data_IF_017302252141
#
_entry.id   IF_017302252141
#
_cell.length_a   1.000
_cell.length_b   1.000
_cell.length_c   1.000
_cell.angle_alpha   90.00
_cell.angle_beta   90.00
_cell.angle_gamma   90.00
#
_symmetry.space_group_name_H-M   'P 1'
#
loop_
_entity.id
_entity.type
_entity.pdbx_description
1 polymer ?
#
# COMPACT_ATOMS: atom_id res chain seq x y z
N UNK A 1 -25.38 -3.93 -21.73
CA UNK A 1 -24.50 -3.98 -21.59
C UNK A 1 -22.78 -4.33 -21.08
N UNK A 2 -22.82 -5.53 -20.53
CA UNK A 2 -21.54 -5.49 -19.93
C UNK A 2 -20.36 -5.22 -21.01
N UNK A 3 -19.59 -4.53 -20.90
CA UNK A 3 -18.21 -4.56 -21.68
C UNK A 3 -17.14 -5.36 -20.61
N UNK A 4 -17.23 -6.30 -20.88
CA UNK A 4 -16.46 -7.21 -20.39
C UNK A 4 -15.03 -7.24 -21.48
N UNK A 5 -13.93 -7.36 -21.50
CA UNK A 5 -13.42 -7.29 -22.63
C UNK A 5 -13.39 -6.49 -24.03
N UNK A 6 -13.52 -5.61 -24.34
CA UNK A 6 -13.54 -4.56 -25.14
C UNK A 6 -12.29 -4.05 -25.67
N UNK A 7 -11.89 -3.99 -26.86
CA UNK A 7 -10.66 -3.70 -27.14
C UNK A 7 -10.75 -2.91 -27.98
N UNK A 8 -11.74 -1.85 -27.97
CA UNK A 8 -11.40 -0.54 -28.74
C UNK A 8 -12.38 -0.87 -30.32
N UNK A 9 -12.52 -1.60 -30.90
CA UNK A 9 -12.61 -1.47 -32.01
C UNK A 9 -14.13 -2.37 -32.35
N UNK A 10 -15.04 -2.18 -32.98
CA UNK A 10 -16.35 -2.37 -33.37
C UNK A 10 -16.59 -3.68 -33.85
N UNK A 11 -16.54 -4.87 -33.66
CA UNK A 11 -16.30 -6.13 -34.23
C UNK A 11 -17.01 -6.37 -35.64
N UNK A 12 -18.10 -6.00 -36.62
CA UNK A 12 -18.51 -5.81 -37.55
C UNK A 12 -17.83 -4.55 -38.99
N UNK A 13 -16.61 -4.56 -38.44
CA UNK A 13 -15.75 -3.93 -39.85
C UNK A 13 -14.98 -4.86 -40.46
N UNK A 14 -15.11 -5.06 -41.57
CA UNK A 14 -14.59 -5.96 -42.46
C UNK A 14 -12.76 -5.85 -42.50
N UNK A 15 -11.83 -6.56 -42.60
CA UNK A 15 -10.58 -6.83 -42.51
C UNK A 15 -10.19 -5.71 -43.90
N UNK A 16 -9.69 -4.48 -43.19
CA UNK A 16 -9.45 -3.54 -44.18
C UNK A 16 -8.10 -3.29 -44.69
N UNK A 17 -6.92 -4.01 -44.02
CA UNK A 17 -5.50 -4.28 -43.94
C UNK A 17 -5.02 -3.16 -43.86
N UNK A 18 -5.53 -2.80 -42.81
CA UNK A 18 -4.94 -1.44 -41.43
C UNK A 18 -5.03 -2.27 -40.30
N UNK A 19 -3.81 -1.80 -39.49
CA UNK A 19 -3.10 -2.37 -38.54
C UNK A 19 -4.57 -1.79 -37.29
N UNK A 20 -4.46 -2.67 -36.50
CA UNK A 20 -4.76 -2.39 -34.89
C UNK A 20 -4.59 -1.07 -34.06
N UNK A 21 -5.56 -0.53 -33.18
CA UNK A 21 -4.54 0.30 -32.33
C UNK A 21 -3.57 -0.38 -31.43
N UNK A 22 -2.63 0.40 -31.47
CA UNK A 22 -1.27 0.01 -31.23
C UNK A 22 -0.81 -1.15 -31.66
N UNK A 23 -1.12 -1.36 -32.85
CA UNK A 23 -0.74 -2.74 -33.62
C UNK A 23 1.37 -2.55 -34.06
N UNK A 24 1.90 -3.34 -33.75
CA UNK A 24 3.31 -3.02 -33.71
C UNK A 24 4.40 -1.94 -33.24
N UNK A 25 3.15 -1.13 -31.95
CA UNK A 25 3.98 -0.68 -31.19
C UNK A 25 4.59 -1.59 -30.07
N UNK A 26 5.84 -1.65 -29.40
CA UNK A 26 6.53 -2.67 -28.95
C UNK A 26 5.97 -1.99 -26.98
N UNK A 27 6.26 -3.37 -26.40
CA UNK A 27 5.33 -3.48 -25.17
C UNK A 27 6.32 -1.98 -23.86
N UNK A 28 7.52 -2.05 -24.16
CA UNK A 28 8.05 -0.38 -23.58
C UNK A 28 7.37 0.25 -23.86
N UNK A 29 6.55 1.20 -23.66
CA UNK A 29 5.50 2.06 -23.83
C UNK A 29 4.65 2.87 -22.77
N UNK A 30 4.24 3.94 -22.31
CA UNK A 30 3.53 4.59 -21.73
C UNK A 30 2.69 4.49 -21.81
N UNK A 31 1.45 4.06 -20.71
CA UNK A 31 0.01 3.82 -21.40
C UNK A 31 -0.61 4.77 -20.51
N UNK A 32 -2.07 5.76 -20.54
CA UNK A 32 -2.68 7.03 -20.14
C UNK A 32 -4.17 6.37 -20.14
N UNK A 33 -4.88 6.26 -18.65
CA UNK A 33 -6.02 6.12 -18.80
C UNK A 33 -6.68 7.03 -18.03
N UNK A 34 -7.68 7.58 -18.90
CA UNK A 34 -8.39 8.64 -18.32
C UNK A 34 -9.55 8.42 -18.37
N UNK A 35 -10.25 8.97 -17.30
CA UNK A 35 -11.91 8.94 -17.39
C UNK A 35 -12.42 10.24 -16.26
N UNK A 36 -12.50 11.15 -17.22
CA UNK A 36 -13.31 12.54 -16.92
C UNK A 36 -14.50 12.38 -16.15
N UNK A 37 -15.07 12.68 -15.05
CA UNK A 37 -16.08 12.35 -14.27
C UNK A 37 -17.16 13.13 -15.50
N UNK A 38 -17.03 13.89 -15.94
CA UNK A 38 -18.63 14.23 -16.77
C UNK A 38 -18.44 13.52 -17.66
N UNK A 39 -18.09 12.75 -17.93
CA UNK A 39 -18.15 11.54 -19.02
C UNK A 39 -18.55 10.03 -18.41
N UNK A 40 -17.99 10.14 -17.38
CA UNK A 40 -18.40 8.67 -16.65
C UNK A 40 -19.11 9.09 -15.05
N UNK A 41 -20.56 8.56 -15.40
CA UNK A 41 -21.36 9.08 -14.44
C UNK A 41 -21.62 7.81 -13.04
N UNK A 42 -20.36 7.42 -12.63
CA UNK A 42 -20.83 6.29 -11.77
C UNK A 42 -19.98 7.02 -10.59
N UNK A 43 -20.19 6.35 -9.16
CA UNK A 43 -19.16 6.32 -8.06
C UNK A 43 -17.56 5.26 -8.40
N UNK A 44 -16.86 6.56 -8.51
CA UNK A 44 -15.23 5.87 -8.60
C UNK A 44 -14.87 4.76 -7.36
N UNK A 45 -15.59 5.07 -6.30
CA UNK A 45 -15.30 4.05 -4.96
C UNK A 45 -15.32 3.05 -5.33
N UNK A 46 -16.21 2.40 -6.17
CA UNK A 46 -17.01 1.33 -6.39
C UNK A 46 -15.54 0.46 -7.39
N UNK A 47 -14.93 1.09 -8.00
CA UNK A 47 -13.58 0.80 -8.52
C UNK A 47 -12.99 -0.32 -7.73
N UNK A 48 -12.81 -1.37 -7.80
CA UNK A 48 -12.04 -2.61 -7.07
C UNK A 48 -10.09 -2.73 -8.10
N UNK A 49 -10.60 -2.77 -9.02
CA UNK A 49 -9.28 -2.88 -10.50
C UNK A 49 -9.61 -2.33 -11.52
N UNK A 50 -8.48 -2.16 -12.35
CA UNK A 50 -8.37 -1.72 -13.85
C UNK A 50 -7.66 -3.29 -14.51
N UNK A 51 -8.30 -3.74 -15.08
CA UNK A 51 -7.71 -4.69 -16.36
C UNK A 51 -7.19 -4.90 -17.67
N UNK A 52 -5.29 -4.67 -17.35
CA UNK A 52 -5.75 -4.24 -19.17
C UNK A 52 -4.72 -5.17 -19.87
N UNK A 53 -5.27 -6.08 -20.83
CA UNK A 53 -4.93 -7.32 -21.19
C UNK A 53 -3.95 -6.32 -22.94
N UNK A 54 -2.96 -7.04 -22.65
CA UNK A 54 -1.90 -6.73 -24.35
C UNK A 54 -1.58 -7.72 -25.02
N UNK A 55 -1.88 -8.20 -26.25
CA UNK A 55 -1.38 -8.81 -26.82
C UNK A 55 -0.33 -8.88 -27.70
N UNK A 56 0.70 -9.25 -27.28
CA UNK A 56 2.08 -9.22 -28.40
C UNK A 56 2.79 -10.16 -28.58
N UNK A 57 3.85 -10.09 -30.15
CA UNK A 57 4.48 -10.92 -30.51
C UNK A 57 6.22 -10.60 -30.21
N UNK A 58 6.80 -11.69 -29.11
CA UNK A 58 7.91 -12.02 -28.81
C UNK A 58 9.10 -12.63 -30.07
N UNK A 59 10.34 -12.18 -29.89
CA UNK A 59 11.05 -12.70 -30.89
C UNK A 59 12.20 -13.03 -29.68
N UNK A 60 12.34 -14.30 -29.66
CA UNK A 60 13.96 -14.99 -28.92
C UNK A 60 14.99 -14.41 -29.22
N UNK A 61 15.80 -13.94 -28.67
CA UNK A 61 17.51 -13.85 -28.96
C UNK A 61 18.37 -13.67 -28.11
N UNK A 62 18.71 -14.73 -28.08
CA UNK A 62 19.96 -15.32 -27.21
C UNK A 62 20.62 -14.02 -26.46
N UNK A 63 21.42 -12.92 -27.43
CA UNK A 63 22.62 -11.86 -27.58
C UNK A 63 21.76 -11.05 -26.81
N UNK A 64 20.62 -10.62 -26.45
CA UNK A 64 19.71 -9.88 -26.32
C UNK A 64 19.48 -10.17 -24.43
N UNK A 65 19.25 -11.73 -24.44
CA UNK A 65 18.86 -12.41 -23.00
C UNK A 65 20.07 -12.31 -22.39
N UNK A 66 21.33 -12.54 -22.72
CA UNK A 66 22.58 -12.46 -22.23
C UNK A 66 23.00 -11.24 -21.66
N UNK A 67 22.44 -10.36 -22.14
CA UNK A 67 22.60 -8.85 -21.77
C UNK A 67 21.77 -8.27 -20.85
N UNK A 68 20.21 -9.02 -21.00
CA UNK A 68 19.42 -8.08 -20.11
C UNK A 68 19.68 -9.26 -19.07
N UNK A 69 20.23 -10.34 -18.88
CA UNK A 69 21.12 -11.51 -17.26
C UNK A 69 21.98 -10.78 -16.84
N UNK A 70 22.62 -10.18 -17.83
CA UNK A 70 23.99 -9.13 -17.01
C UNK A 70 23.44 -7.53 -16.29
N UNK A 71 22.54 -7.22 -17.13
CA UNK A 71 22.20 -5.74 -16.80
C UNK A 71 20.94 -5.72 -15.79
N UNK A 72 20.63 -6.71 -15.45
CA UNK A 72 19.03 -7.03 -14.57
C UNK A 72 19.57 -6.48 -13.08
N UNK A 73 18.87 -5.83 -13.07
CA UNK A 73 18.91 -4.82 -11.43
C UNK A 73 17.89 -5.90 -10.75
N UNK A 74 18.54 -6.12 -9.25
CA UNK A 74 17.59 -7.31 -8.81
C UNK A 74 16.93 -6.65 -7.58
N UNK A 75 17.74 -4.94 -7.60
CA UNK A 75 16.70 -4.43 -6.52
C UNK A 75 15.35 -4.14 -6.94
N UNK A 76 13.99 -4.63 -6.16
CA UNK A 76 12.66 -4.51 -6.02
C UNK A 76 12.76 -3.63 -5.13
N UNK A 77 11.77 -2.19 -5.07
CA UNK A 77 11.43 -1.12 -4.15
C UNK A 77 9.90 -1.41 -4.70
N UNK A 78 8.93 -1.06 -3.33
CA UNK A 78 7.70 -1.54 -3.23
C UNK A 78 7.10 -1.43 -2.30
N UNK A 79 5.78 -0.60 -2.27
CA UNK A 79 4.85 -0.51 -0.73
C UNK A 79 3.80 -1.41 -0.29
N UNK A 80 3.35 -1.61 0.75
CA UNK A 80 2.33 -2.46 0.90
C UNK A 80 1.33 -1.77 2.21
N UNK A 81 0.42 -1.22 1.71
CA UNK A 81 -0.31 -0.74 2.54
C UNK A 81 -1.12 -2.12 3.59
N UNK A 82 -1.29 -1.56 4.79
CA UNK A 82 -2.06 -2.55 5.54
C UNK A 82 -3.33 -1.60 6.51
N UNK A 83 -4.51 -2.04 6.05
CA UNK A 83 -5.50 -0.95 6.53
C UNK A 83 -6.25 -2.09 7.80
N UNK A 84 -6.39 -0.64 8.90
CA UNK A 84 -6.44 -1.51 10.29
C UNK A 84 -7.87 -2.11 10.12
N UNK A 85 -8.90 -1.21 9.46
CA UNK A 85 -10.28 -1.87 9.50
C UNK A 85 -10.35 -2.56 8.74
N UNK A 86 -9.84 -2.88 7.44
CA UNK A 86 -9.80 -4.72 6.82
C UNK A 86 -8.96 -5.98 6.66
N UNK A 87 -7.47 -5.36 7.37
CA UNK A 87 -7.17 -6.97 7.40
C UNK A 87 -6.35 -7.20 8.84
N UNK A 88 -7.34 -6.44 10.13
CA UNK A 88 -7.05 -6.42 11.24
C UNK A 88 -8.72 -5.97 12.10
N UNK A 89 -9.44 -6.62 11.52
CA UNK A 89 -10.72 -6.78 12.21
C UNK A 89 -11.10 -6.73 13.56
N UNK A 90 -10.42 -7.39 14.11
CA UNK A 90 -10.30 -7.97 15.78
C UNK A 90 -9.53 -6.27 16.89
N UNK A 91 -8.49 -6.28 15.67
CA UNK A 91 -7.48 -5.00 16.15
C UNK A 91 -8.60 -3.62 16.10
N UNK A 92 -9.47 -3.62 15.12
CA UNK A 92 -10.28 -2.23 14.85
C UNK A 92 -11.18 -2.83 15.38
N UNK A 93 -12.03 -4.07 15.80
CA UNK A 93 -13.14 -3.84 17.02
C UNK A 93 -12.50 -3.06 18.20
N UNK A 94 -11.68 -3.83 18.97
CA UNK A 94 -10.98 -3.34 20.22
C UNK A 94 -10.84 -1.93 20.38
N UNK A 95 -10.22 -0.79 18.89
CA UNK A 95 -10.12 0.44 19.01
C UNK A 95 -11.07 0.82 18.54
N UNK A 96 -12.93 0.21 17.97
CA UNK A 96 -13.83 0.93 18.03
C UNK A 96 -14.84 0.94 19.05
N UNK A 97 -14.18 -0.19 19.59
CA UNK A 97 -15.64 -0.44 21.26
C UNK A 97 -15.03 0.02 22.59
N UNK A 98 -15.14 1.29 23.00
CA UNK A 98 -14.44 1.45 24.23
C UNK A 98 -14.53 1.06 25.62
N UNK A 99 -15.23 0.40 25.64
CA UNK A 99 -15.79 -0.54 26.65
C UNK A 99 -15.12 -1.67 26.93
N UNK A 100 -14.59 -2.29 25.66
CA UNK A 100 -13.70 -3.45 25.65
C UNK A 100 -12.47 -3.35 24.90
N UNK A 101 -11.85 -1.61 24.73
CA UNK A 101 -10.81 -1.76 24.31
C UNK A 101 -9.82 -1.59 25.35
N UNK A 102 -8.47 -1.75 25.16
CA UNK A 102 -7.81 -1.83 26.32
C UNK A 102 -6.95 -0.89 26.83
N UNK A 103 -6.83 -0.12 28.66
CA UNK A 103 -6.39 1.33 28.22
C UNK A 103 -4.71 0.75 29.00
N UNK A 104 -4.13 2.14 28.34
CA UNK A 104 -4.38 2.96 27.50
C UNK A 104 -4.53 2.27 25.64
N UNK A 105 -5.67 3.38 25.37
CA UNK A 105 -6.41 3.03 23.71
C UNK A 105 -4.95 2.27 22.67
N UNK A 106 -4.56 1.05 23.01
CA UNK A 106 -3.95 0.70 21.82
C UNK A 106 -4.49 -0.56 21.21
N UNK A 107 -3.66 -0.91 19.90
CA UNK A 107 -3.48 -2.06 19.05
C UNK A 107 -2.67 -2.31 18.54
N UNK A 108 -2.42 -3.64 18.20
CA UNK A 108 -1.71 -4.49 18.02
C UNK A 108 -1.69 -4.97 16.24
N UNK A 109 -1.00 -4.91 15.63
CA UNK A 109 -1.08 -5.45 14.18
C UNK A 109 0.22 -6.59 14.07
N UNK A 110 0.01 -7.68 13.50
CA UNK A 110 1.20 -8.67 13.27
C UNK A 110 1.46 -7.99 11.27
N UNK A 111 2.34 -8.23 11.07
CA UNK A 111 2.85 -8.27 9.64
C UNK A 111 3.87 -9.60 9.95
N UNK A 112 3.53 -9.92 8.53
CA UNK A 112 4.37 -11.46 8.19
C UNK A 112 5.54 -11.06 6.76
N UNK A 113 6.06 -12.41 6.56
CA UNK A 113 6.87 -12.09 5.20
C UNK A 113 6.07 -12.24 4.29
N UNK A 114 4.84 -12.88 3.96
CA UNK A 114 4.15 -13.88 3.58
C UNK A 114 3.63 -12.42 3.01
N UNK A 115 3.20 -11.38 3.54
CA UNK A 115 2.43 -10.11 3.08
C UNK A 115 2.94 -8.93 2.26
N UNK A 116 4.41 -9.61 1.58
CA UNK A 116 5.07 -9.25 0.55
C UNK A 116 5.26 -9.78 -0.14
N UNK A 117 5.45 -9.54 -1.37
CA UNK A 117 5.84 -10.69 -2.63
C UNK A 117 6.91 -11.45 -2.40
N UNK A 118 6.56 -13.02 -2.45
CA UNK A 118 7.35 -14.04 -3.00
C UNK A 118 8.38 -14.01 -3.46
N UNK A 119 9.72 -14.70 -3.09
CA UNK A 119 10.74 -14.99 -3.92
C UNK A 119 11.68 -13.81 -3.49
N UNK A 120 11.24 -12.80 -2.59
CA UNK A 120 12.31 -11.91 -2.44
C UNK A 120 13.36 -12.00 -1.20
N UNK A 121 14.62 -11.25 -1.47
CA UNK A 121 15.68 -11.39 0.10
C UNK A 121 15.62 -10.32 0.82
N UNK A 122 16.28 -10.31 1.75
CA UNK A 122 16.97 -9.06 1.86
C UNK A 122 15.90 -7.92 2.30
N UNK A 123 14.61 -7.88 2.53
CA UNK A 123 13.34 -7.65 2.61
C UNK A 123 13.71 -6.32 4.03
N UNK A 124 13.80 -5.21 3.32
CA UNK A 124 14.09 -4.17 4.73
C UNK A 124 12.67 -3.24 4.13
N UNK A 125 12.74 -2.47 5.71
CA UNK A 125 11.63 -1.34 5.77
C UNK A 125 12.83 -0.11 5.03
N UNK A 126 12.13 0.70 4.28
CA UNK A 126 12.58 2.26 3.45
C UNK A 126 12.12 2.87 4.08
N UNK A 127 10.83 3.63 4.07
CA UNK A 127 10.01 4.19 4.70
C UNK A 127 8.57 3.64 5.43
N UNK A 128 8.22 4.47 6.11
CA UNK A 128 7.13 3.75 6.66
C UNK A 128 6.29 5.02 7.03
N UNK A 129 4.69 4.97 6.41
CA UNK A 129 3.28 6.38 6.78
C UNK A 129 2.13 5.94 7.89
N UNK A 130 1.99 6.33 8.50
CA UNK A 130 0.40 6.20 9.05
C UNK A 130 -0.52 7.07 8.59
N UNK A 131 -1.70 6.91 8.05
CA UNK A 131 -2.52 7.99 7.91
C UNK A 131 -3.95 7.53 8.52
N UNK A 132 -4.50 8.68 9.10
CA UNK A 132 -5.74 8.28 10.03
C UNK A 132 -6.68 9.05 8.65
N UNK A 133 -7.79 7.83 8.57
CA UNK A 133 -9.30 8.04 6.97
C UNK A 133 -9.94 8.46 8.46
N UNK A 134 -10.90 9.95 8.66
CA UNK A 134 -11.45 10.21 9.03
C UNK A 134 -12.82 11.11 8.57
N UNK A 135 -14.12 10.43 9.00
CA UNK A 135 -15.21 11.52 8.50
C UNK A 135 -15.15 13.10 9.04
N UNK A 136 -14.62 13.12 10.12
CA UNK A 136 -14.69 14.43 11.07
C UNK A 136 -13.51 14.84 11.39
N UNK A 137 -12.97 16.26 11.61
CA UNK A 137 -11.68 16.55 12.69
C UNK A 137 -11.64 15.62 13.54
N UNK A 138 -9.97 15.02 13.95
CA UNK A 138 -10.03 14.30 15.56
C UNK A 138 -9.93 15.60 16.51
N UNK A 139 -10.38 14.95 17.39
CA UNK A 139 -10.49 16.04 18.55
C UNK A 139 -9.02 16.24 18.78
N UNK A 140 -8.80 18.11 19.62
CA UNK A 140 -7.93 18.50 20.01
C UNK A 140 -6.19 17.46 20.77
N UNK A 141 -7.27 16.26 21.76
CA UNK A 141 -6.57 15.28 22.28
C UNK A 141 -5.13 14.55 21.51
N UNK A 142 -6.52 14.26 20.26
CA UNK A 142 -5.89 13.25 19.54
C UNK A 142 -4.78 14.24 18.75
N UNK A 143 -3.81 15.06 19.27
CA UNK A 143 -2.34 16.18 18.61
C UNK A 143 -1.36 14.77 18.35
N UNK A 144 -1.06 14.04 18.99
CA UNK A 144 0.20 13.43 18.72
C UNK A 144 -0.68 11.62 18.73
N UNK A 145 0.01 10.66 18.19
CA UNK A 145 0.12 9.00 18.28
C UNK A 145 1.44 8.87 18.89
N UNK A 146 1.77 7.74 19.05
CA UNK A 146 2.42 6.15 19.10
C UNK A 146 3.10 5.25 18.64
N UNK A 147 3.87 5.20 18.10
CA UNK A 147 4.05 4.02 17.15
C UNK A 147 5.23 2.98 17.45
N UNK A 148 5.23 2.34 18.16
CA UNK A 148 6.36 1.03 18.10
C UNK A 148 6.51 -0.03 17.30
N UNK A 149 7.34 -0.63 16.88
CA UNK A 149 7.66 -1.84 16.14
C UNK A 149 9.15 -2.76 16.62
N UNK A 150 8.74 -4.10 16.93
CA UNK A 150 9.27 -5.01 16.91
C UNK A 150 9.43 -5.63 15.85
N UNK A 151 10.99 -6.13 14.79
CA UNK A 151 10.82 -6.79 13.94
C UNK A 151 11.06 -8.63 14.73
N UNK A 152 10.60 -9.33 13.99
CA UNK A 152 10.50 -11.23 14.42
C UNK A 152 11.49 -11.19 14.81
N UNK A 153 12.00 -12.09 15.78
CA UNK A 153 13.16 -12.67 16.23
C UNK A 153 14.09 -11.68 17.12
N UNK A 154 13.54 -10.02 16.81
CA UNK A 154 14.33 -8.96 17.57
C UNK A 154 13.65 -8.91 18.84
N UNK A 155 14.59 -8.15 19.81
CA UNK A 155 14.57 -7.43 21.28
C UNK A 155 14.48 -6.46 21.41
N UNK A 156 14.82 -5.28 20.17
CA UNK A 156 14.61 -4.16 20.46
C UNK A 156 12.90 -3.30 19.83
N UNK A 157 12.59 -2.59 20.50
CA UNK A 157 11.10 -2.36 20.09
C UNK A 157 11.70 -0.63 19.69
N UNK A 158 11.31 -0.22 18.48
CA UNK A 158 11.53 0.93 17.79
C UNK A 158 10.65 1.71 17.56
N UNK A 159 10.96 3.39 17.08
CA UNK A 159 9.54 3.77 16.98
C UNK A 159 9.43 4.87 18.12
N UNK A 160 7.93 5.41 17.99
CA UNK A 160 7.45 6.41 19.04
C UNK A 160 7.04 7.68 19.24
N UNK A 161 6.94 8.65 19.56
CA UNK A 161 5.82 9.25 19.97
C UNK A 161 5.68 10.39 18.63
N UNK A 162 4.59 10.66 17.48
CA UNK A 162 4.71 11.60 16.45
C UNK A 162 3.20 12.70 16.27
N UNK A 163 3.36 13.74 15.83
CA UNK A 163 2.58 14.29 15.55
C UNK A 163 1.98 14.42 14.44
N UNK A 164 0.52 13.81 14.19
CA UNK A 164 0.13 13.80 12.19
C UNK A 164 -0.11 15.40 11.91
N UNK A 165 0.00 15.62 10.73
CA UNK A 165 -0.19 16.58 10.07
C UNK A 165 -0.56 16.47 8.87
N UNK A 166 -1.81 17.17 8.49
CA UNK A 166 -2.92 16.59 7.77
C UNK A 166 -3.40 14.95 8.08
N UNK A 167 -3.54 14.44 9.23
CA UNK A 167 -3.58 13.34 9.78
C UNK A 167 -3.09 12.24 8.87
N UNK A 168 -1.86 12.53 8.78
CA UNK A 168 -0.46 11.55 8.66
C UNK A 168 0.78 11.83 9.00
N UNK A 169 1.50 10.54 9.49
CA UNK A 169 2.77 11.04 10.02
C UNK A 169 3.79 10.00 8.73
N UNK A 170 4.64 10.44 8.43
CA UNK A 170 5.82 9.88 7.54
C UNK A 170 7.14 10.00 7.96
N UNK A 171 7.91 8.95 7.58
CA UNK A 171 9.66 8.87 7.75
C UNK A 171 9.75 10.29 6.52
N UNK A 172 9.29 10.34 5.52
CA UNK A 172 9.15 10.96 4.25
C UNK A 172 9.05 12.39 4.42
N UNK A 173 8.51 12.98 5.79
CA UNK A 173 8.14 14.21 6.42
C UNK A 173 8.75 14.00 7.25
N UNK A 174 8.93 15.23 8.02
CA UNK A 174 9.76 16.13 9.30
C UNK A 174 9.15 15.67 10.59
N UNK A 175 7.68 14.88 10.54
CA UNK A 175 6.95 14.56 11.65
C UNK A 175 6.88 13.44 11.86
N UNK A 176 7.70 12.28 11.15
CA UNK A 176 8.05 11.20 11.32
C UNK A 176 9.76 10.61 11.79
N UNK A 177 10.29 11.74 12.43
CA UNK A 177 11.86 11.70 12.92
C UNK A 177 11.50 10.44 13.68
N UNK A 178 10.37 10.38 14.84
CA UNK A 178 10.92 8.99 15.84
C UNK A 178 10.68 7.64 15.17
N UNK A 179 10.53 7.76 14.21
CA UNK A 179 9.80 6.07 13.31
C UNK A 179 11.16 5.95 12.35
N UNK A 180 12.43 6.97 12.00
CA UNK A 180 13.51 6.45 11.31
C UNK A 180 14.22 4.80 12.15
N UNK A 181 14.17 5.10 13.17
CA UNK A 181 14.94 3.99 14.10
C UNK A 181 14.84 2.22 12.79
N UNK A 182 13.51 3.11 12.82
CA UNK A 182 12.79 1.28 12.14
C UNK A 182 13.07 1.00 10.65
N UNK A 183 14.06 2.34 10.14
CA UNK A 183 14.26 1.95 8.77
C UNK A 183 15.22 1.00 8.67
N UNK A 184 15.34 -0.42 7.85
CA UNK A 184 16.98 -0.67 7.34
C UNK A 184 16.34 -2.63 8.51
N UNK A 185 14.91 -2.13 8.81
CA UNK A 185 14.68 -3.52 9.93
C UNK A 185 13.66 -4.03 8.03
N UNK A 186 13.46 -5.67 8.79
CA UNK A 186 12.44 -6.66 8.57
C UNK A 186 11.56 -5.89 8.64
N UNK A 187 10.37 -6.26 7.51
CA UNK A 187 9.17 -5.94 7.85
C UNK A 187 8.02 -6.60 8.56
N UNK A 188 8.62 -8.18 8.85
CA UNK A 188 8.17 -9.03 9.72
C UNK A 188 8.11 -9.04 10.93
N UNK A 189 6.99 -8.53 11.87
CA UNK A 189 6.87 -8.21 12.79
C UNK A 189 5.53 -7.75 13.87
N UNK A 190 5.66 -6.85 14.81
CA UNK A 190 4.72 -6.72 15.50
C UNK A 190 4.01 -4.70 15.90
N UNK A 191 3.72 -4.74 15.18
CA UNK A 191 3.58 -3.09 15.65
C UNK A 191 2.66 -2.89 16.66
N UNK A 192 2.73 -1.67 17.11
CA UNK A 192 1.65 -1.31 17.76
C UNK A 192 1.39 0.02 18.12
N UNK A 193 -0.33 0.39 18.16
CA UNK A 193 -0.36 2.23 17.61
C UNK A 193 -1.08 1.72 18.81
N UNK A 194 -0.55 3.68 19.32
CA UNK A 194 -1.52 3.50 20.42
C UNK A 194 -2.21 5.17 20.31
N UNK A 195 -3.24 5.51 20.53
CA UNK A 195 -3.70 7.12 20.67
C UNK A 195 -3.77 7.86 21.76
N UNK A 196 -4.10 8.73 21.87
CA UNK A 196 -4.70 8.84 23.47
C UNK A 196 -5.61 9.10 23.73
N UNK A 197 -5.71 8.64 24.62
CA UNK A 197 -6.58 7.65 25.25
C UNK A 197 -7.44 9.42 26.40
N UNK A 198 -8.36 9.63 26.00
CA UNK A 198 -9.42 10.85 25.85
C UNK A 198 -11.13 10.53 26.14
N UNK A 199 -11.15 10.78 26.85
CA UNK A 199 -12.85 11.11 26.62
C UNK A 199 -13.23 11.60 25.22
N UNK A 200 -12.87 12.75 25.12
CA UNK A 200 -13.27 13.36 23.80
C UNK A 200 -12.95 12.07 22.56
N UNK A 201 -11.33 11.92 22.40
CA UNK A 201 -10.84 10.32 21.19
C UNK A 201 -12.01 9.35 21.50
N UNK A 202 -12.38 8.81 22.70
CA UNK A 202 -13.07 7.60 22.48
C UNK A 202 -14.47 7.84 21.84
N UNK A 203 -14.74 8.95 22.24
CA UNK A 203 -16.42 9.71 21.87
C UNK A 203 -16.38 9.53 20.43
N UNK A 204 -15.53 10.34 19.78
CA UNK A 204 -14.87 10.65 18.68
C UNK A 204 -15.09 9.31 17.30
N UNK A 205 -14.29 8.29 18.32
CA UNK A 205 -14.04 7.59 17.61
C UNK A 205 -15.36 6.39 17.40
N UNK A 206 -16.11 6.54 18.42
CA UNK A 206 -17.33 5.70 19.09
C UNK A 206 -18.48 6.09 17.90
N UNK A 207 -18.48 7.34 17.65
CA UNK A 207 -19.62 8.19 16.67
C UNK A 207 -19.20 8.20 14.96
N UNK A 208 -17.86 7.02 14.88
CA UNK A 208 -17.57 6.90 13.76
C UNK A 208 -16.65 8.44 13.03
N UNK A 209 -15.93 9.11 13.58
CA UNK A 209 -15.11 10.04 12.99
C UNK A 209 -13.55 9.14 12.72
N UNK A 210 -13.43 8.05 13.15
CA UNK A 210 -12.18 7.62 12.38
C UNK A 210 -12.96 6.60 11.76
N UNK A 211 -12.40 6.01 10.28
CA UNK A 211 -13.52 4.89 9.33
C UNK A 211 -12.54 3.82 9.39
N UNK A 212 -10.95 4.21 9.39
CA UNK A 212 -9.80 3.47 9.25
C UNK A 212 -8.96 4.08 9.80
N UNK A 213 -7.37 3.30 9.77
CA UNK A 213 -5.73 3.80 9.68
C UNK A 213 -4.85 2.79 8.99
N UNK A 214 -4.53 3.33 8.30
CA UNK A 214 -3.71 2.81 7.02
C UNK A 214 -2.19 3.03 7.36
N UNK A 215 -1.51 1.57 7.64
CA UNK A 215 -0.42 1.59 7.95
C UNK A 215 0.94 0.96 6.23
N UNK A 216 1.82 2.17 6.09
CA UNK A 216 1.95 2.29 4.69
C UNK A 216 3.73 2.10 4.65
N UNK A 217 4.10 0.72 4.70
CA UNK A 217 5.83 0.08 4.91
C UNK A 217 5.98 0.14 3.18
N UNK A 218 7.27 0.84 2.75
CA UNK A 218 7.52 1.17 1.95
C UNK A 218 8.90 0.22 2.17
N UNK A 219 9.32 -0.91 1.40
CA UNK A 219 10.32 -1.71 1.22
C UNK A 219 11.42 -1.90 0.02
N UNK A 220 12.64 -2.27 0.47
CA UNK A 220 13.37 -2.55 -0.69
C UNK A 220 13.84 -4.66 -0.65
N UNK A 221 14.00 -4.84 -1.48
CA UNK A 221 14.53 -6.35 -1.20
C UNK A 221 14.99 -6.47 -2.53
N UNK A 222 15.87 -7.93 -2.38
CA UNK A 222 16.61 -8.75 -3.37
C UNK A 222 16.01 -9.43 -3.81
N UNK A 223 15.90 -9.74 -5.65
CA UNK A 223 15.21 -10.54 -6.30
C UNK A 223 16.26 -11.63 -6.55
N UNK A 224 16.28 -12.93 -6.44
CA UNK A 224 16.97 -14.50 -6.76
C UNK A 224 18.19 -13.62 -7.89
N UNK A 225 19.27 -14.42 -7.77
CA UNK A 225 20.45 -14.49 -9.42
C UNK A 225 19.87 -15.48 -10.41
N UNK A 226 19.42 -14.69 -11.02
CA UNK A 226 19.40 -15.96 -12.34
C UNK A 226 20.58 -16.40 -13.16
N UNK A 227 20.27 -18.18 -12.97
CA UNK A 227 18.95 -18.40 -12.99
C UNK A 227 18.35 -19.63 -12.10
N UNK A 228 18.67 -19.21 -10.63
CA UNK A 228 17.98 -19.71 -9.37
C UNK A 228 17.32 -19.03 -9.26
#
# INVERSE_FOLDING_TARGET
METMNARGVFDFEPHTGLRDAFEGQGVDTTWELRMPKPANPFDFSTIADVLLTIDYTAIDSADLRARVVRELDRTQEGERGFSLRQDFPDAWWDLTNPDAADTPLNVSLGTRALDFPVNLAELEITQIALALITESDPPAPLSTLTLHFRADGGTAVLGGTAAPVDKVVSTRRSNGGPWLPITGKAPAGTWRLQLPDSEDTREWIAQGGLTDILLVISYRARTAAWPG
#
